data_IF_164378882348
#
_entry.id   IF_164378882348
#
_cell.length_a   1.000
_cell.length_b   1.000
_cell.length_c   1.000
_cell.angle_alpha   90.00
_cell.angle_beta   90.00
_cell.angle_gamma   90.00
#
_symmetry.space_group_name_H-M   'P 1'
#
loop_
_entity.id
_entity.type
_entity.pdbx_description
1 polymer ?
#
# COMPACT_ATOMS: atom_id res chain seq x y z
N UNK A 1 -21.66 1.19 -30.26
CA UNK A 1 -20.56 0.24 -29.80
C UNK A 1 -20.15 0.60 -28.24
N UNK A 2 -19.98 -0.42 -27.85
CA UNK A 2 -19.34 -0.83 -26.10
C UNK A 2 -17.65 -0.65 -26.14
N UNK A 3 -17.62 0.67 -25.27
CA UNK A 3 -16.43 1.17 -24.67
C UNK A 3 -16.26 0.50 -24.34
N UNK A 4 -14.72 0.09 -24.42
CA UNK A 4 -14.08 -0.71 -23.49
C UNK A 4 -12.63 0.01 -23.32
N UNK A 5 -12.36 0.51 -21.79
CA UNK A 5 -11.49 0.98 -21.26
C UNK A 5 -10.20 -0.86 -20.25
N UNK A 6 -9.27 -0.24 -20.29
CA UNK A 6 -8.21 -0.84 -19.75
C UNK A 6 -7.13 -0.04 -18.94
N UNK A 7 -7.16 0.06 -17.80
CA UNK A 7 -6.28 0.56 -16.71
C UNK A 7 -5.59 -0.69 -15.60
N UNK A 8 -4.00 0.22 -15.78
CA UNK A 8 -3.37 -0.02 -14.04
C UNK A 8 -3.70 0.25 -12.90
N UNK A 9 -3.37 -0.44 -12.17
CA UNK A 9 -3.27 -0.36 -10.60
C UNK A 9 -2.25 -1.06 -9.81
N UNK A 10 -1.07 -0.23 -8.29
CA UNK A 10 -1.09 -1.00 -8.10
C UNK A 10 -1.67 -1.77 -7.30
N UNK A 11 -0.91 -2.40 -5.67
CA UNK A 11 -1.66 -3.70 -5.43
C UNK A 11 -2.64 -3.30 -4.07
N UNK A 12 -1.78 -1.97 -3.48
CA UNK A 12 -2.81 -1.83 -2.45
C UNK A 12 -3.90 -0.68 -3.06
N UNK A 13 -3.91 0.14 -4.16
CA UNK A 13 -4.68 0.76 -4.79
C UNK A 13 -5.94 -0.31 -5.48
N UNK A 14 -5.59 -1.41 -6.21
CA UNK A 14 -6.39 -1.52 -6.77
C UNK A 14 -7.54 -2.68 -5.30
N UNK A 15 -6.80 -3.20 -4.62
CA UNK A 15 -7.66 -4.20 -3.26
C UNK A 15 -8.23 -3.11 -2.26
N UNK A 16 -7.81 -2.25 -1.74
CA UNK A 16 -8.78 -1.22 -0.84
C UNK A 16 -8.97 0.35 -1.28
N UNK A 17 -7.95 0.58 -2.32
CA UNK A 17 -8.76 1.82 -2.66
C UNK A 17 -9.86 2.37 -3.64
N UNK A 18 -10.20 0.97 -4.63
CA UNK A 18 -11.18 1.82 -5.52
C UNK A 18 -12.07 1.05 -5.88
N UNK A 19 -12.91 0.30 -4.95
CA UNK A 19 -13.90 -0.47 -5.38
C UNK A 19 -14.84 0.27 -5.47
N UNK A 20 -15.15 1.78 -4.37
CA UNK A 20 -16.26 2.19 -4.67
C UNK A 20 -16.29 3.13 -5.64
N UNK A 21 -15.44 3.60 -6.53
CA UNK A 21 -14.91 3.98 -7.65
C UNK A 21 -15.51 3.40 -8.76
N UNK A 22 -14.94 2.46 -8.91
CA UNK A 22 -15.46 1.33 -9.94
C UNK A 22 -17.22 0.88 -9.75
N UNK A 23 -17.18 0.48 -8.49
CA UNK A 23 -18.93 0.21 -8.56
C UNK A 23 -19.77 1.59 -9.14
N UNK A 24 -19.40 2.97 -8.72
CA UNK A 24 -20.12 4.19 -9.17
C UNK A 24 -20.07 4.39 -10.96
N UNK A 25 -18.60 3.82 -11.55
CA UNK A 25 -18.31 4.00 -12.73
C UNK A 25 -19.43 2.73 -13.37
N UNK A 26 -19.39 1.72 -12.69
CA UNK A 26 -20.34 0.71 -13.90
C UNK A 26 -21.93 0.49 -13.62
N UNK A 27 -22.26 1.79 -12.60
CA UNK A 27 -23.48 2.33 -12.34
C UNK A 27 -23.73 2.77 -13.60
N UNK A 28 -22.95 3.76 -13.72
CA UNK A 28 -22.90 5.06 -14.40
C UNK A 28 -23.21 4.53 -16.18
N UNK A 29 -21.79 3.53 -16.50
CA UNK A 29 -21.44 3.06 -18.01
C UNK A 29 -21.54 1.48 -17.77
N UNK A 30 -23.31 1.06 -18.00
CA UNK A 30 -23.69 -0.75 -17.45
C UNK A 30 -23.24 -1.30 -18.75
N UNK A 31 -23.12 -0.37 -19.69
CA UNK A 31 -22.41 -1.27 -21.09
C UNK A 31 -21.02 -0.98 -21.18
N UNK A 32 -20.34 -0.08 -20.46
CA UNK A 32 -18.70 -0.36 -20.56
C UNK A 32 -18.37 -1.91 -20.69
N UNK A 33 -16.98 -2.44 -20.71
CA UNK A 33 -16.12 -3.08 -20.81
C UNK A 33 -15.17 -2.55 -19.75
N UNK A 34 -14.69 -2.97 -18.55
CA UNK A 34 -13.50 -2.50 -17.79
C UNK A 34 -12.66 -3.47 -17.83
N UNK A 35 -11.30 -3.35 -17.77
CA UNK A 35 -10.22 -4.05 -17.69
C UNK A 35 -9.18 -3.57 -16.54
N UNK A 36 -9.25 -4.02 -15.20
CA UNK A 36 -7.94 -3.73 -14.11
C UNK A 36 -6.97 -4.44 -14.22
N UNK A 37 -5.92 -4.26 -14.98
CA UNK A 37 -4.45 -4.89 -14.87
C UNK A 37 -3.59 -4.60 -12.85
N UNK A 38 -3.60 -5.37 -12.28
CA UNK A 38 -2.35 -5.54 -11.02
C UNK A 38 -1.17 -5.68 -11.05
N UNK A 39 -0.67 -4.72 -11.02
CA UNK A 39 1.05 -4.81 -11.01
C UNK A 39 1.72 -3.75 -10.29
N UNK A 40 3.25 -3.75 -10.05
CA UNK A 40 4.08 -2.83 -9.53
C UNK A 40 3.90 -1.45 -10.32
N UNK A 41 4.33 -0.34 -9.73
CA UNK A 41 4.29 0.78 -10.64
C UNK A 41 4.83 0.80 -11.97
N UNK A 42 6.73 0.29 -11.79
CA UNK A 42 7.41 -0.01 -12.98
C UNK A 42 6.73 -0.61 -14.05
N UNK A 43 6.13 -1.88 -13.58
CA UNK A 43 5.43 -2.79 -14.77
C UNK A 43 4.26 -2.14 -15.71
N UNK A 44 3.45 -1.47 -14.62
CA UNK A 44 2.24 -0.51 -15.19
C UNK A 44 2.65 0.59 -16.04
N UNK A 45 3.77 1.24 -15.38
CA UNK A 45 4.28 2.30 -16.40
C UNK A 45 4.19 1.51 -17.98
N UNK A 46 5.41 0.42 -18.19
CA UNK A 46 5.56 -0.28 -19.39
C UNK A 46 4.25 -0.23 -19.87
N UNK A 47 3.68 -1.13 -19.41
CA UNK A 47 2.04 -0.86 -20.10
C UNK A 47 1.26 -0.07 -20.58
N UNK A 48 1.65 1.16 -20.17
CA UNK A 48 1.16 2.59 -20.53
C UNK A 48 1.71 3.04 -21.77
N UNK A 49 3.41 3.03 -21.75
CA UNK A 49 3.91 3.26 -22.81
C UNK A 49 3.84 2.72 -24.04
N UNK A 50 3.68 1.30 -23.49
CA UNK A 50 3.13 0.31 -24.80
C UNK A 50 2.03 0.35 -25.37
N UNK A 51 1.05 1.53 -24.38
CA UNK A 51 -0.03 1.51 -25.29
C UNK A 51 -1.56 0.36 -25.00
N UNK A 52 -0.98 -0.70 -23.85
CA UNK A 52 -1.74 -1.54 -23.71
C UNK A 52 -2.92 -1.26 -22.48
N UNK A 53 -2.62 -0.23 -21.96
CA UNK A 53 -3.32 0.37 -20.87
C UNK A 53 -3.72 1.76 -20.99
N UNK A 54 -5.04 2.47 -20.82
CA UNK A 54 -5.36 3.70 -21.13
C UNK A 54 -4.80 4.52 -20.06
N UNK A 55 -4.70 4.24 -18.48
CA UNK A 55 -4.21 5.21 -17.91
C UNK A 55 -3.78 3.94 -16.29
N UNK A 56 -3.19 4.48 -15.21
CA UNK A 56 -2.96 3.45 -14.45
C UNK A 56 -2.99 4.64 -13.08
N UNK A 57 -3.57 3.99 -11.97
CA UNK A 57 -3.42 4.75 -10.69
C UNK A 57 -2.56 4.00 -9.82
N UNK A 58 -1.49 4.71 -9.46
CA UNK A 58 -0.17 4.19 -8.73
C UNK A 58 -0.07 5.28 -7.71
N UNK A 59 0.72 4.50 -6.80
CA UNK A 59 1.75 5.08 -5.03
C UNK A 59 2.53 4.88 -5.56
N UNK A 60 3.64 5.91 -4.67
CA UNK A 60 4.84 5.81 -4.53
C UNK A 60 5.53 6.97 -5.94
N UNK A 61 6.99 6.73 -6.30
CA UNK A 61 7.10 7.62 -7.14
C UNK A 61 7.52 6.93 -8.93
N UNK A 62 7.35 7.78 -9.36
CA UNK A 62 7.33 7.93 -11.06
C UNK A 62 8.25 8.98 -11.61
N UNK A 63 8.13 8.32 -12.64
CA UNK A 63 9.12 10.52 -13.21
C UNK A 63 8.09 11.15 -13.81
N UNK A 64 7.76 12.07 -12.82
CA UNK A 64 6.68 13.31 -13.14
C UNK A 64 6.75 13.78 -14.61
N UNK A 65 8.14 14.08 -15.16
CA UNK A 65 7.98 14.85 -16.35
C UNK A 65 7.90 14.02 -17.79
N UNK A 66 7.81 12.71 -17.46
CA UNK A 66 7.33 11.73 -18.35
C UNK A 66 6.21 12.01 -19.05
N UNK A 67 5.20 11.95 -17.73
CA UNK A 67 3.71 11.34 -17.92
C UNK A 67 2.82 13.03 -17.23
N UNK A 68 1.71 13.05 -18.14
CA UNK A 68 0.51 13.76 -17.31
C UNK A 68 -0.16 13.07 -15.83
N UNK A 69 -0.33 13.53 -15.01
CA UNK A 69 -0.82 13.01 -14.24
C UNK A 69 -1.92 14.22 -13.80
N UNK A 70 -2.52 13.34 -12.79
CA UNK A 70 -3.39 14.22 -11.54
C UNK A 70 -3.42 13.41 -10.35
N UNK A 71 -3.48 14.53 -9.39
CA UNK A 71 -3.77 13.72 -7.73
C UNK A 71 -4.93 13.03 -7.36
N UNK A 72 -5.11 11.91 -7.11
CA UNK A 72 -6.15 10.56 -7.06
C UNK A 72 -6.73 11.04 -5.53
N UNK A 73 -5.94 10.73 -4.64
CA UNK A 73 -6.19 10.88 -3.25
C UNK A 73 -5.12 10.86 -2.52
N UNK A 74 -5.08 11.88 -1.00
CA UNK A 74 -4.44 11.52 0.18
C UNK A 74 -4.66 10.43 0.87
N UNK A 75 -3.40 9.27 1.31
CA UNK A 75 -4.01 8.68 1.76
C UNK A 75 -2.62 8.11 3.56
N UNK A 76 -3.74 8.05 4.69
CA UNK A 76 -2.92 7.67 5.99
C UNK A 76 -1.97 6.62 6.02
N UNK A 77 -0.60 6.73 6.25
CA UNK A 77 0.35 6.36 6.00
C UNK A 77 0.51 5.80 7.19
N UNK A 78 0.67 4.63 7.69
CA UNK A 78 0.74 4.00 9.67
C UNK A 78 1.48 2.77 9.53
N UNK A 79 1.80 2.72 10.77
CA UNK A 79 1.98 1.71 11.86
C UNK A 79 0.95 0.90 12.65
N UNK A 80 1.51 -0.54 12.34
CA UNK A 80 0.17 -1.32 13.30
C UNK A 80 1.39 -2.23 13.70
N UNK A 81 0.57 -2.94 14.43
CA UNK A 81 0.56 -4.09 15.93
C UNK A 81 -0.53 -4.36 15.85
N UNK A 82 -0.66 -5.62 17.09
CA UNK A 82 -1.69 -5.65 17.67
C UNK A 82 -1.59 -5.41 19.09
N UNK A 83 -3.54 -4.59 19.65
CA UNK A 83 -3.37 -3.38 20.78
C UNK A 83 -2.23 -3.65 21.33
N UNK A 84 -1.30 -4.81 22.14
CA UNK A 84 -0.67 -4.83 23.54
C UNK A 84 0.36 -4.34 22.84
N UNK A 85 1.36 -4.75 22.02
CA UNK A 85 2.16 -4.02 21.41
C UNK A 85 2.27 -2.71 20.84
N UNK A 86 1.61 -2.32 20.21
CA UNK A 86 1.14 -0.92 19.95
C UNK A 86 1.13 -0.08 21.02
N UNK A 87 0.77 -0.56 22.41
CA UNK A 87 0.49 0.33 23.77
C UNK A 87 2.06 0.59 24.26
N UNK A 88 2.79 -0.78 23.58
CA UNK A 88 4.07 -0.47 24.44
C UNK A 88 4.73 0.28 23.68
N UNK A 89 4.49 1.36 22.94
CA UNK A 89 5.66 2.18 21.60
C UNK A 89 4.64 3.66 21.35
N UNK A 90 3.46 4.08 22.71
CA UNK A 90 2.85 5.18 22.11
C UNK A 90 3.53 6.18 22.53
N UNK A 91 3.78 7.13 21.96
CA UNK A 91 4.61 8.56 21.89
C UNK A 91 6.47 7.67 21.90
N UNK A 92 6.74 6.49 21.54
CA UNK A 92 7.93 6.96 21.29
C UNK A 92 8.62 6.64 20.04
N UNK A 93 9.77 6.98 19.72
CA UNK A 93 10.73 7.21 18.50
C UNK A 93 10.73 5.84 17.68
N UNK A 94 10.73 5.84 16.22
CA UNK A 94 10.87 4.49 15.28
C UNK A 94 12.20 3.68 15.95
N UNK A 95 13.09 4.36 16.13
CA UNK A 95 14.53 3.58 16.56
C UNK A 95 13.74 2.27 18.19
N UNK A 96 12.95 3.04 18.49
CA UNK A 96 12.75 1.70 19.49
C UNK A 96 11.85 0.45 19.06
N UNK A 97 10.67 0.46 17.63
CA UNK A 97 10.26 -0.24 16.89
C UNK A 97 11.25 -1.29 16.36
N UNK A 98 12.51 -0.87 16.45
CA UNK A 98 13.91 -1.73 15.82
C UNK A 98 14.18 -3.22 16.42
N UNK A 99 13.98 -3.45 17.53
CA UNK A 99 13.24 -4.79 18.00
C UNK A 99 12.50 -6.42 17.83
N UNK A 100 11.14 -4.90 17.11
CA UNK A 100 10.08 -5.94 16.97
C UNK A 100 10.49 -6.35 15.45
N UNK A 101 9.94 -7.72 15.01
CA UNK A 101 9.67 -8.10 13.53
C UNK A 101 9.05 -6.93 12.68
N UNK A 102 9.72 -6.49 11.72
CA UNK A 102 9.27 -5.82 10.71
C UNK A 102 8.68 -6.98 9.38
N UNK A 103 7.41 -7.28 8.95
CA UNK A 103 6.76 -7.74 8.31
C UNK A 103 6.39 -7.00 7.07
N UNK A 104 7.30 -6.98 5.60
CA UNK A 104 7.50 -5.60 5.11
C UNK A 104 7.00 -6.26 3.76
N UNK A 105 6.58 -6.03 2.67
CA UNK A 105 6.28 -5.93 0.92
C UNK A 105 7.51 -6.50 0.50
N UNK A 106 7.67 -7.40 -0.45
CA UNK A 106 8.57 -7.08 -1.31
C UNK A 106 9.55 -5.86 -2.52
N UNK A 107 10.51 -6.15 -3.06
CA UNK A 107 11.17 -4.82 -3.56
C UNK A 107 10.46 -4.64 -4.76
N UNK A 108 10.61 -3.35 -5.14
CA UNK A 108 9.77 -2.73 -6.22
C UNK A 108 8.11 -2.66 -5.77
N UNK A 109 7.57 -3.04 -4.34
CA UNK A 109 6.43 -2.72 -3.82
C UNK A 109 6.30 -1.01 -3.56
N UNK A 110 5.29 -0.33 -4.10
CA UNK A 110 5.06 1.13 -3.93
C UNK A 110 4.76 1.12 -2.68
N UNK A 111 4.35 0.85 -1.94
CA UNK A 111 4.10 1.08 0.14
C UNK A 111 5.62 0.98 0.12
N UNK A 112 6.37 -0.34 -0.04
CA UNK A 112 7.82 -0.53 0.62
C UNK A 112 8.80 1.03 0.27
N UNK A 113 8.36 1.40 -0.93
CA UNK A 113 9.22 2.60 -1.24
C UNK A 113 9.11 3.86 -0.50
N UNK A 114 7.41 4.06 -0.15
CA UNK A 114 7.21 4.94 0.76
C UNK A 114 7.54 4.68 2.34
N UNK A 115 8.13 3.83 2.84
CA UNK A 115 8.52 3.25 4.09
C UNK A 115 9.76 3.38 4.03
N UNK A 116 10.76 2.83 3.00
CA UNK A 116 11.93 2.90 3.34
C UNK A 116 12.28 4.87 2.93
N UNK A 117 11.45 5.40 1.88
CA UNK A 117 11.92 6.79 1.80
C UNK A 117 11.92 7.44 3.41
N UNK A 118 10.77 7.04 3.74
CA UNK A 118 10.71 7.80 5.38
C UNK A 118 11.56 7.52 6.32
N UNK A 119 11.73 6.14 6.56
CA UNK A 119 13.30 5.40 6.96
C UNK A 119 14.18 6.26 6.63
N UNK A 120 14.84 6.94 5.59
CA UNK A 120 15.69 7.47 4.91
C UNK A 120 15.71 8.79 5.54
N UNK A 121 14.67 9.84 5.49
CA UNK A 121 14.54 10.46 5.64
C UNK A 121 15.01 11.38 7.33
N UNK A 122 14.46 9.83 7.76
CA UNK A 122 14.98 9.99 9.34
C UNK A 122 16.47 9.59 9.89
N UNK A 123 17.60 8.88 9.06
CA UNK A 123 18.66 8.60 8.65
C UNK A 123 18.92 6.99 9.16
N UNK A 124 17.57 6.52 8.69
CA UNK A 124 17.11 4.97 8.98
C UNK A 124 17.36 4.04 7.43
N UNK A 125 17.30 2.90 7.55
CA UNK A 125 16.80 1.80 6.84
C UNK A 125 15.95 0.04 7.22
N UNK A 126 16.18 -0.08 6.46
CA UNK A 126 15.16 -1.74 7.09
C UNK A 126 16.61 -2.24 7.99
N UNK A 127 18.10 -1.64 7.32
CA UNK A 127 18.72 -2.89 8.30
C UNK A 127 18.93 -2.49 9.78
N UNK A 128 18.34 -1.82 10.10
CA UNK A 128 18.41 -1.26 11.39
C UNK A 128 17.07 -2.54 12.64
N UNK A 129 16.13 -2.96 11.99
CA UNK A 129 15.10 -3.97 12.08
C UNK A 129 16.20 -5.23 12.62
N UNK A 130 15.90 -5.53 13.68
CA UNK A 130 17.10 -7.33 13.80
C UNK A 130 16.38 -8.28 13.10
N UNK A 131 14.46 -8.08 12.74
CA UNK A 131 14.72 -9.18 12.58
C UNK A 131 13.40 -8.65 11.11
N UNK A 132 13.78 -9.33 10.23
CA UNK A 132 12.91 -9.14 8.67
C UNK A 132 12.42 -10.12 7.85
N UNK A 133 11.00 -10.01 7.87
CA UNK A 133 10.26 -11.12 7.07
C UNK A 133 9.63 -10.50 5.96
N UNK A 134 9.85 -11.01 4.82
CA UNK A 134 9.43 -9.99 3.60
C UNK A 134 8.17 -11.29 3.00
N UNK A 135 7.59 -10.61 2.82
CA UNK A 135 5.54 -11.42 2.20
C UNK A 135 5.25 -10.71 1.25
N UNK A 136 5.04 -10.75 0.06
CA UNK A 136 4.75 -10.06 -1.05
C UNK A 136 2.95 -10.29 -0.75
N UNK A 137 2.02 -10.07 0.31
CA UNK A 137 0.97 -10.34 0.17
C UNK A 137 0.41 -9.44 1.35
N UNK A 138 -0.70 -8.77 0.81
CA UNK A 138 -1.11 -7.21 1.91
C UNK A 138 -2.14 -8.36 3.08
N UNK A 139 -2.67 -9.04 2.41
CA UNK A 139 -3.59 -9.68 3.38
C UNK A 139 -2.77 -11.28 4.19
N UNK A 140 -1.86 -11.93 3.67
CA UNK A 140 -0.90 -12.35 4.54
C UNK A 140 0.04 -11.64 5.69
N UNK A 141 0.49 -10.66 5.27
CA UNK A 141 1.18 -9.65 6.40
C UNK A 141 0.38 -9.35 7.68
N UNK A 142 -1.06 -8.77 7.22
CA UNK A 142 -2.25 -8.04 8.26
C UNK A 142 -2.87 -9.57 8.76
N UNK A 143 -2.68 -10.20 8.32
CA UNK A 143 -2.96 -11.86 9.12
C UNK A 143 -1.55 -12.08 10.21
N UNK A 144 -0.35 -12.04 9.68
CA UNK A 144 0.56 -12.12 10.48
C UNK A 144 0.73 -11.43 11.65
N UNK A 145 0.57 -9.85 11.41
CA UNK A 145 0.46 -9.37 12.50
C UNK A 145 -0.70 -9.15 13.24
N UNK A 146 -1.93 -9.25 12.91
CA UNK A 146 -3.16 -9.80 13.32
C UNK A 146 -2.72 -10.80 14.64
N UNK A 147 -1.97 -11.91 14.14
CA UNK A 147 -1.85 -13.29 15.03
C UNK A 147 -0.25 -12.69 15.93
N UNK A 148 0.49 -11.60 15.87
CA UNK A 148 1.25 -11.32 16.68
C UNK A 148 2.63 -11.61 16.58
N UNK A 149 2.64 -11.69 15.02
CA UNK A 149 4.52 -12.42 14.54
C UNK A 149 5.20 -10.99 14.50
N UNK A 150 4.62 -9.84 14.20
CA UNK A 150 5.04 -8.54 14.39
C UNK A 150 4.35 -7.10 14.04
N UNK A 151 5.09 -6.23 13.13
CA UNK A 151 4.50 -5.14 12.87
C UNK A 151 4.62 -4.93 11.55
N UNK A 152 3.78 -4.05 10.95
CA UNK A 152 3.79 -3.11 9.54
C UNK A 152 3.46 -2.25 9.79
N UNK A 153 4.42 -1.54 7.92
CA UNK A 153 3.88 -0.05 7.73
C UNK A 153 3.11 -0.45 6.76
N UNK A 154 2.11 0.23 6.36
CA UNK A 154 0.97 0.51 4.83
C UNK A 154 0.20 1.47 4.82
N UNK A 155 -0.38 1.97 4.37
CA UNK A 155 -1.74 2.61 4.04
C UNK A 155 -3.29 2.37 5.32
N UNK A 156 -3.37 3.34 6.24
CA UNK A 156 -4.77 3.01 6.77
C UNK A 156 -5.59 2.35 6.19
N UNK A 157 -6.03 2.95 5.00
CA UNK A 157 -6.98 1.46 3.77
C UNK A 157 -6.94 0.41 4.09
N UNK A 158 -6.03 -0.46 3.99
CA UNK A 158 -5.53 -1.71 4.38
C UNK A 158 -5.86 -2.22 5.25
N UNK A 159 -5.55 -1.76 6.49
CA UNK A 159 -6.33 -1.84 7.59
C UNK A 159 -6.87 -1.35 8.53
N UNK A 160 -8.05 -0.59 8.03
CA UNK A 160 -9.15 -0.27 8.39
C UNK A 160 -10.10 -1.27 9.67
N UNK A 161 -10.42 -1.98 9.06
CA UNK A 161 -11.78 -3.02 9.08
C UNK A 161 -11.10 -3.92 10.24
N UNK A 162 -9.44 -3.83 10.45
CA UNK A 162 -8.81 -4.90 11.30
C UNK A 162 -8.64 -3.58 12.50
N UNK A 163 -8.60 -2.72 12.41
CA UNK A 163 -8.44 -1.44 13.55
C UNK A 163 -9.99 -1.30 14.41
N UNK A 164 -10.84 -0.93 13.40
CA UNK A 164 -12.01 -0.89 13.65
C UNK A 164 -12.47 -2.17 14.54
N UNK A 165 -12.48 -3.56 14.26
CA UNK A 165 -12.77 -4.64 14.74
C UNK A 165 -11.61 -5.23 16.03
N UNK A 166 -11.06 -4.20 16.64
CA UNK A 166 -9.51 -4.15 17.97
C UNK A 166 -9.18 -5.30 17.14
N UNK A 167 -8.18 -5.57 16.25
CA UNK A 167 -7.46 -6.74 15.64
C UNK A 167 -6.26 -6.14 16.10
N UNK A 168 -6.25 -4.78 15.31
CA UNK A 168 -4.99 -4.52 15.18
C UNK A 168 -5.17 -3.01 16.09
N UNK A 169 -3.89 -2.35 16.03
CA UNK A 169 -3.50 -0.88 16.50
C UNK A 169 -2.58 -0.12 15.85
N UNK A 170 -3.19 1.10 15.44
CA UNK A 170 -2.01 2.31 14.91
C UNK A 170 -0.90 2.33 16.04
N UNK A 171 0.20 2.23 15.41
CA UNK A 171 1.52 2.34 16.87
C UNK A 171 1.60 3.79 16.25
N UNK A 172 1.37 4.60 17.54
CA UNK A 172 1.61 6.06 17.60
C UNK A 172 2.93 6.68 18.06
N UNK A 173 3.57 7.26 16.68
CA UNK A 173 4.76 7.34 16.65
C UNK A 173 5.11 8.18 16.06
#
# INVERSE_FOLDING_TARGET
GVEHYSFGATRTVSEYMLTKQIEHFLIKHPDCRLSMLVNNTSALLKLLDDSVIDFAIVEGDFPRNEYSYLPFSNERFVAVATPDIAAKYKNKSVNELFHERLIIREQGSGSRNIFEGWLKNMGYDISHFSNVTEIGNIGAINSLVKDGFGIAFGYYAAVDEHVKEGELSVIDI
#
